data_IF_550475230834
#
_entry.id   IF_550475230834
#
_cell.length_a   1.000
_cell.length_b   1.000
_cell.length_c   1.000
_cell.angle_alpha   90.00
_cell.angle_beta   90.00
_cell.angle_gamma   90.00
#
_symmetry.space_group_name_H-M   'P 1'
#
loop_
_entity.id
_entity.type
_entity.pdbx_description
1 polymer ?
#
# COMPACT_ATOMS: atom_id res chain seq x y z
N UNK A 1 12.54 19.71 -9.39
CA UNK A 1 11.90 18.18 -9.53
C UNK A 1 12.94 17.58 -9.81
N UNK A 2 14.08 17.41 -10.45
CA UNK A 2 15.47 16.92 -10.18
C UNK A 2 15.70 16.26 -9.32
N UNK A 3 15.47 17.23 -8.05
CA UNK A 3 16.59 17.09 -7.18
C UNK A 3 15.53 15.81 -6.13
N UNK A 4 14.06 15.27 -6.06
CA UNK A 4 13.21 14.57 -5.81
C UNK A 4 13.18 13.36 -6.69
N UNK A 5 13.46 13.45 -7.96
CA UNK A 5 13.79 12.54 -8.90
C UNK A 5 15.15 12.00 -8.10
N UNK A 6 16.29 12.69 -8.39
CA UNK A 6 17.49 12.29 -7.51
C UNK A 6 17.46 11.97 -6.23
N UNK A 7 16.88 12.43 -5.26
CA UNK A 7 16.72 11.66 -3.84
C UNK A 7 16.19 9.98 -3.84
N UNK A 8 15.16 10.13 -4.59
CA UNK A 8 14.13 8.87 -4.65
C UNK A 8 15.33 7.78 -5.86
N UNK A 9 16.33 8.35 -6.29
CA UNK A 9 17.04 7.46 -6.84
C UNK A 9 18.28 7.37 -6.61
N UNK A 10 19.14 8.27 -5.73
CA UNK A 10 20.26 8.57 -5.22
C UNK A 10 19.92 7.69 -3.87
N UNK A 11 18.89 8.16 -3.06
CA UNK A 11 19.06 7.63 -1.71
C UNK A 11 18.46 5.98 -1.76
N UNK A 12 19.51 4.95 -1.63
CA UNK A 12 19.47 3.60 -0.93
C UNK A 12 18.81 4.05 -0.26
N UNK A 13 17.74 2.78 0.10
CA UNK A 13 17.84 1.42 1.00
C UNK A 13 16.69 0.85 -0.03
N UNK A 14 15.82 0.44 -0.73
CA UNK A 14 15.64 -0.83 -0.90
C UNK A 14 15.75 -1.89 0.07
N UNK A 15 15.34 -2.49 1.54
CA UNK A 15 15.82 -3.25 1.92
C UNK A 15 15.34 -4.75 1.70
N UNK A 16 16.33 -5.90 1.31
CA UNK A 16 15.99 -7.26 1.46
C UNK A 16 14.95 -7.26 2.37
N UNK A 17 13.54 -8.45 2.05
CA UNK A 17 12.91 -8.33 3.24
C UNK A 17 13.27 -9.78 4.09
N UNK A 18 12.94 -9.61 5.17
CA UNK A 18 14.09 -10.13 6.57
C UNK A 18 12.19 -10.83 6.80
N UNK A 19 12.37 -12.15 6.92
CA UNK A 19 11.06 -13.37 7.01
C UNK A 19 10.56 -13.26 8.87
N UNK A 20 11.52 -12.73 9.54
CA UNK A 20 11.19 -12.76 10.82
C UNK A 20 10.78 -11.38 11.21
N UNK A 21 10.51 -10.45 10.58
CA UNK A 21 10.14 -8.98 10.50
C UNK A 21 8.38 -8.83 10.15
N UNK A 22 7.96 -7.71 10.75
CA UNK A 22 6.46 -7.70 10.35
C UNK A 22 6.06 -7.06 9.47
N UNK A 23 5.31 -7.15 8.60
CA UNK A 23 5.36 -6.07 7.34
C UNK A 23 4.25 -4.98 7.70
N UNK A 24 4.69 -3.83 7.34
CA UNK A 24 3.80 -2.74 6.97
C UNK A 24 3.50 -2.35 5.62
N UNK A 25 2.36 -1.93 5.22
CA UNK A 25 1.57 -1.62 4.10
C UNK A 25 1.46 -0.21 4.26
N UNK A 26 1.85 0.94 3.19
CA UNK A 26 1.33 2.01 3.35
C UNK A 26 0.42 2.14 1.91
N UNK A 27 -0.60 2.66 2.04
CA UNK A 27 -1.71 3.29 0.34
C UNK A 27 -1.71 4.37 0.74
N UNK A 28 -1.46 5.01 -1.13
CA UNK A 28 -2.56 6.47 -1.47
C UNK A 28 -3.10 6.36 -2.51
N UNK A 29 -3.90 6.75 -2.20
CA UNK A 29 -4.91 6.94 -3.65
C UNK A 29 -5.37 8.26 -4.43
N UNK A 30 -4.75 8.55 -5.98
CA UNK A 30 -5.54 9.52 -6.06
C UNK A 30 -6.61 9.41 -7.01
N UNK A 31 -7.00 10.57 -7.43
CA UNK A 31 -8.39 10.60 -8.60
C UNK A 31 -8.05 9.48 -9.82
N UNK A 32 -6.61 9.69 -10.11
CA UNK A 32 -6.12 8.75 -11.46
C UNK A 32 -5.35 7.68 -11.20
N UNK A 33 -5.02 7.26 -10.05
CA UNK A 33 -3.53 6.70 -9.55
C UNK A 33 -3.91 5.95 -7.89
N UNK A 34 -3.62 4.51 -8.12
CA UNK A 34 -3.32 4.41 -6.32
C UNK A 34 -2.10 4.23 -6.59
N UNK A 35 -1.46 4.22 -5.13
CA UNK A 35 -0.26 4.09 -4.73
C UNK A 35 0.34 2.92 -3.39
N UNK A 36 1.16 2.08 -3.49
CA UNK A 36 1.25 1.63 -2.19
C UNK A 36 2.70 1.10 -2.24
N UNK A 37 3.17 0.91 -0.52
CA UNK A 37 4.05 1.11 -0.43
C UNK A 37 4.46 -0.30 0.38
N UNK A 38 5.06 -1.31 0.30
CA UNK A 38 5.46 -2.37 1.10
C UNK A 38 6.82 -2.15 1.96
N UNK A 39 6.90 -2.53 3.81
CA UNK A 39 7.73 -1.68 4.51
C UNK A 39 8.07 -2.66 5.30
N UNK A 40 9.10 -2.88 6.05
CA UNK A 40 9.20 -3.56 7.24
C UNK A 40 10.92 -2.27 8.19
N UNK A 41 10.19 -2.99 9.27
CA UNK A 41 11.30 -2.36 10.62
C UNK A 41 12.16 -3.71 11.04
N UNK A 42 13.57 -3.66 10.37
CA UNK A 42 14.20 -3.88 10.84
C UNK A 42 15.88 -3.56 11.82
N UNK A 43 15.09 -3.41 12.51
CA UNK A 43 15.89 -2.64 14.11
C UNK A 43 16.12 -0.67 13.30
N UNK A 44 15.84 -0.25 12.27
CA UNK A 44 16.64 1.24 11.94
C UNK A 44 15.42 1.74 11.84
N UNK A 45 13.78 1.46 12.05
CA UNK A 45 12.72 2.38 11.96
C UNK A 45 12.40 1.53 10.31
N UNK A 46 11.28 2.13 10.07
CA UNK A 46 10.27 1.84 8.71
C UNK A 46 11.29 2.13 7.85
N UNK A 47 11.50 1.06 7.04
CA UNK A 47 12.50 0.84 5.72
C UNK A 47 11.59 0.37 4.36
N UNK A 48 11.30 1.20 3.21
CA UNK A 48 11.00 0.47 2.07
C UNK A 48 11.27 -1.17 1.52
N UNK A 49 10.90 -1.72 1.11
CA UNK A 49 11.02 -3.25 0.52
C UNK A 49 10.59 -2.87 -1.04
N UNK A 50 9.46 -2.41 -1.08
CA UNK A 50 9.19 -2.10 -2.63
C UNK A 50 7.86 -1.22 -2.64
N UNK A 51 7.91 -0.75 -3.80
CA UNK A 51 6.54 0.55 -4.08
C UNK A 51 6.01 0.05 -5.34
N UNK A 52 4.76 0.34 -5.54
CA UNK A 52 3.89 -0.03 -6.55
C UNK A 52 3.03 1.15 -7.05
N UNK A 53 2.80 1.52 -8.06
CA UNK A 53 1.99 2.50 -8.63
C UNK A 53 1.17 2.45 -10.18
N UNK A 54 -0.50 2.13 -9.81
CA UNK A 54 -0.98 1.80 -10.69
C UNK A 54 -2.25 2.93 -11.11
N UNK A 55 -2.18 3.04 -12.25
CA UNK A 55 -2.84 3.94 -13.03
C UNK A 55 -4.93 3.19 -12.87
N UNK A 56 -5.65 4.00 -12.70
CA UNK A 56 -6.98 3.56 -12.48
C UNK A 56 -7.51 3.60 -14.10
N UNK A 57 -8.21 2.88 -14.58
CA UNK A 57 -8.74 3.04 -15.90
C UNK A 57 -10.23 2.40 -15.71
N UNK A 58 -11.15 2.83 -17.05
CA UNK A 58 -12.43 2.56 -17.05
C UNK A 58 -13.37 3.21 -16.20
N UNK A 59 -13.84 1.69 -15.26
CA UNK A 59 -14.97 1.75 -13.92
C UNK A 59 -13.75 2.39 -13.03
N UNK A 60 -13.11 1.66 -12.77
CA UNK A 60 -11.76 2.20 -11.48
C UNK A 60 -11.92 3.98 -11.21
N UNK A 61 -11.97 4.84 -12.08
CA UNK A 61 -11.85 5.56 -11.95
C UNK A 61 -12.90 6.84 -11.52
N UNK A 62 -13.63 5.95 -11.65
CA UNK A 62 -15.32 6.38 -11.43
C UNK A 62 -15.70 6.12 -9.43
N UNK A 63 -14.72 5.06 -9.27
CA UNK A 63 -14.89 4.79 -7.62
C UNK A 63 -14.52 6.27 -6.90
N UNK A 64 -15.59 5.89 -6.00
CA UNK A 64 -15.23 7.18 -4.91
C UNK A 64 -13.75 6.91 -4.02
N UNK A 65 -13.03 8.19 -3.71
CA UNK A 65 -11.93 7.62 -3.11
C UNK A 65 -11.66 6.77 -2.20
N UNK A 66 -12.74 6.15 -1.00
CA UNK A 66 -12.79 4.93 -0.26
C UNK A 66 -12.49 4.04 -1.07
N UNK A 67 -13.25 3.33 -2.19
CA UNK A 67 -13.15 2.46 -2.91
C UNK A 67 -12.01 2.21 -3.83
N UNK A 68 -11.33 3.40 -4.16
CA UNK A 68 -9.44 3.39 -5.11
C UNK A 68 -8.80 3.34 -3.75
N UNK A 69 -9.05 3.51 -2.28
CA UNK A 69 -7.98 3.07 -1.25
C UNK A 69 -8.21 1.57 -1.20
N UNK A 70 -9.13 1.02 -1.28
CA UNK A 70 -9.45 0.08 -1.04
C UNK A 70 -8.97 -1.07 -1.88
N UNK A 71 -9.35 -0.46 -2.88
CA UNK A 71 -8.64 -0.98 -4.48
C UNK A 71 -7.02 -1.20 -4.80
N UNK A 72 -6.58 -0.03 -3.58
CA UNK A 72 -4.80 0.15 -3.18
C UNK A 72 -4.61 -0.91 -2.67
N UNK A 73 -5.40 -1.65 -1.55
CA UNK A 73 -4.84 -2.35 -0.53
C UNK A 73 -4.69 -3.75 -1.47
N UNK A 74 -6.16 -3.96 -2.14
CA UNK A 74 -6.13 -5.50 -2.62
C UNK A 74 -5.12 -5.56 -3.43
N UNK A 75 -4.53 -4.53 -4.07
CA UNK A 75 -3.74 -4.70 -5.73
C UNK A 75 -2.29 -4.55 -4.71
N UNK A 76 -1.77 -4.32 -3.47
CA UNK A 76 -0.69 -4.71 -2.49
C UNK A 76 -0.37 -6.05 -2.25
N UNK A 77 -2.06 -6.46 -1.40
CA UNK A 77 -1.99 -8.08 -1.12
C UNK A 77 -1.86 -8.67 -2.19
N UNK A 78 -2.33 -8.33 -3.48
CA UNK A 78 -2.71 -9.45 -4.30
C UNK A 78 -0.91 -9.23 -5.09
N UNK A 79 0.03 -8.50 -4.90
CA UNK A 79 1.13 -8.45 -6.02
C UNK A 79 2.05 -9.04 -5.11
N UNK A 80 2.03 -8.84 -3.58
CA UNK A 80 2.69 -8.91 -2.81
C UNK A 80 2.03 -10.79 -2.08
N UNK A 81 1.51 -11.36 -2.83
CA UNK A 81 1.27 -12.28 -1.74
C UNK A 81 2.32 -13.07 -0.67
N UNK A 82 3.44 -13.26 -2.02
CA UNK A 82 4.45 -14.33 -1.44
C UNK A 82 5.07 -14.04 -0.48
N UNK A 83 4.97 -12.42 0.13
CA UNK A 83 5.39 -11.91 1.74
C UNK A 83 4.32 -11.79 2.55
N UNK A 84 3.39 -11.06 1.91
CA UNK A 84 2.41 -11.15 3.39
C UNK A 84 1.58 -12.33 3.73
N UNK A 85 1.24 -13.54 2.77
CA UNK A 85 -0.03 -14.13 3.44
C UNK A 85 0.79 -15.23 4.36
N UNK A 86 -0.25 -15.58 5.67
CA UNK A 86 0.19 -16.07 7.20
C UNK A 86 1.03 -15.23 7.36
N UNK A 87 1.30 -14.09 7.09
CA UNK A 87 2.15 -13.03 8.21
C UNK A 87 1.68 -11.94 8.49
N UNK A 88 1.99 -11.55 9.84
CA UNK A 88 1.44 -9.87 10.81
C UNK A 88 1.43 -8.91 9.46
N UNK A 89 0.28 -8.07 9.03
CA UNK A 89 0.63 -7.24 8.52
C UNK A 89 -0.04 -5.97 9.07
N UNK A 90 0.09 -4.75 8.87
CA UNK A 90 -0.21 -4.13 9.62
C UNK A 90 -0.65 -2.44 8.03
N UNK A 91 -1.81 -2.28 8.15
CA UNK A 91 -1.87 -1.80 7.34
C UNK A 91 -2.15 -0.08 7.42
N UNK A 92 -1.43 1.08 6.76
CA UNK A 92 -2.12 2.80 6.81
C UNK A 92 -2.54 2.89 5.31
N UNK A 93 -3.64 3.92 6.21
CA UNK A 93 -4.09 4.79 4.95
C UNK A 93 -5.06 5.97 5.80
N UNK A 94 -4.28 7.22 4.73
CA UNK A 94 -4.67 8.41 4.65
C UNK A 94 -6.33 8.53 5.17
N UNK A 95 -7.56 7.65 4.81
CA UNK A 95 -8.53 7.61 4.93
C UNK A 95 -9.14 7.24 6.07
N UNK A 96 -9.59 8.00 7.41
CA UNK A 96 -10.32 7.64 8.05
C UNK A 96 -11.46 6.05 8.07
N UNK A 97 -11.96 6.32 6.93
CA UNK A 97 -13.06 5.37 6.42
C UNK A 97 -12.87 3.85 6.40
N UNK A 98 -11.90 3.63 6.55
CA UNK A 98 -11.39 2.29 6.26
C UNK A 98 -10.73 1.22 7.71
N UNK A 99 -10.89 2.07 8.72
CA UNK A 99 -10.77 2.01 10.06
C UNK A 99 -11.77 1.40 10.81
N UNK A 100 -13.14 1.68 9.56
CA UNK A 100 -14.59 0.51 9.93
C UNK A 100 -14.57 -0.74 8.92
N UNK A 101 -13.76 -0.82 7.97
CA UNK A 101 -13.38 -1.90 7.51
C UNK A 101 -14.09 -3.44 8.06
N UNK A 102 -12.99 -3.65 9.52
CA UNK A 102 -13.34 -4.57 10.57
C UNK A 102 -14.43 -4.23 11.45
N UNK A 103 -14.98 -3.88 11.29
CA UNK A 103 -16.68 -3.27 11.59
C UNK A 103 -17.85 -3.53 11.30
N UNK A 104 -17.24 -3.10 9.81
CA UNK A 104 -18.65 -3.45 8.71
C UNK A 104 -19.07 -5.07 8.53
N UNK A 105 -20.23 -5.44 9.28
CA UNK A 105 -21.20 -6.88 8.75
C UNK A 105 -21.45 -7.25 7.77
N UNK A 106 -21.28 -6.37 6.63
CA UNK A 106 -21.86 -6.75 5.15
C UNK A 106 -21.19 -5.57 4.41
N UNK A 107 -20.16 -6.22 3.21
CA UNK A 107 -19.87 -5.50 2.36
C UNK A 107 -20.98 -5.80 1.68
N UNK A 108 -21.38 -4.55 1.47
CA UNK A 108 -22.85 -3.93 0.33
C UNK A 108 -22.49 -4.70 -1.35
N UNK A 109 -22.79 -5.48 -1.55
CA UNK A 109 -22.56 -6.05 -2.86
C UNK A 109 -23.41 -4.93 -3.91
N UNK A 110 -23.05 -4.15 -4.65
CA UNK A 110 -23.43 -3.68 -5.39
C UNK A 110 -23.19 -4.08 -6.88
#
# INVERSE_FOLDING_TARGET
MEQLKQALTSARVLILPDPECDYVIETDASDQAVGVVLMQDQGNGLQPIAYLSKKLHGAELNYPIHDKEALAIIIGFKTWRCYLEGRKTTVYTDHCSLKYLKTQPSLSRR
#
